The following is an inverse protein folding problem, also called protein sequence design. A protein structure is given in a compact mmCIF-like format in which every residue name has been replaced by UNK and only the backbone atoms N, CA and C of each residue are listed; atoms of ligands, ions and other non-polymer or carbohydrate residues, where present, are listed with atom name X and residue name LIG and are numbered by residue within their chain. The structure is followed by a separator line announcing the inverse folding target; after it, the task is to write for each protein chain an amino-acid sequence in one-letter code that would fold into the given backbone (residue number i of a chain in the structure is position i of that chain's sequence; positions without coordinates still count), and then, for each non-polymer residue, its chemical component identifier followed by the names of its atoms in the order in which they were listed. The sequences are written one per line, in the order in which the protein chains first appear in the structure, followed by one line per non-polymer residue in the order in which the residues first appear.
data_IF_691116035761
#
_entry.id   IF_691116035761
#
_cell.length_a   1.000
_cell.length_b   1.000
_cell.length_c   1.000
_cell.angle_alpha   90.00
_cell.angle_beta   90.00
_cell.angle_gamma   90.00
#
_symmetry.space_group_name_H-M   'P 1'
#
loop_
_entity.id
_entity.type
_entity.pdbx_description
1 polymer ?
#
# COMPACT_ATOMS: atom_id res chain seq x y z
N UNK A 1 11.97 -7.07 -5.21
CA UNK A 1 11.17 -6.36 -5.52
C UNK A 1 10.22 -5.95 -4.87
N UNK A 2 9.80 -4.95 -4.89
CA UNK A 2 8.71 -4.48 -3.05
C UNK A 2 7.47 -4.93 -3.91
N UNK A 3 6.98 -6.00 -3.52
CA UNK A 3 5.54 -6.91 -3.48
C UNK A 3 4.01 -5.87 -3.73
N UNK A 4 4.69 -4.90 -2.87
CA UNK A 4 3.56 -3.85 -2.89
C UNK A 4 3.65 -2.81 -4.45
N UNK A 5 4.94 -2.71 -4.86
CA UNK A 5 4.92 -2.03 -6.40
C UNK A 5 4.30 -3.24 -7.24
N UNK A 6 4.41 -4.10 -7.22
CA UNK A 6 4.21 -5.05 -8.18
C UNK A 6 2.75 -5.24 -8.34
N UNK A 7 1.97 -5.30 -6.99
CA UNK A 7 0.85 -5.31 -6.21
C UNK A 7 -0.05 -4.13 -6.78
N UNK A 8 0.55 -2.99 -6.73
CA UNK A 8 -0.53 -1.42 -7.03
C UNK A 8 0.11 -1.44 -8.50
N UNK A 9 1.22 -2.45 -9.26
CA UNK A 9 1.22 -2.37 -10.86
C UNK A 9 1.99 -1.06 -11.04
N UNK A 10 2.88 -0.14 -10.47
CA UNK A 10 3.27 1.04 -10.98
C UNK A 10 4.65 0.56 -11.16
N UNK A 11 5.35 1.59 -11.77
CA UNK A 11 6.88 1.38 -11.99
C UNK A 11 7.46 1.85 -10.86
N UNK A 12 8.65 1.22 -11.05
CA UNK A 12 9.59 1.71 -9.47
C UNK A 12 9.81 2.84 -9.71
N UNK A 13 9.87 3.76 -10.46
CA UNK A 13 10.54 4.72 -10.52
C UNK A 13 9.72 5.81 -9.67
N UNK A 14 7.93 5.44 -10.06
CA UNK A 14 7.08 6.36 -9.79
C UNK A 14 6.60 5.42 -8.13
N UNK A 15 7.25 4.11 -7.98
CA UNK A 15 7.08 3.84 -6.38
C UNK A 15 8.09 4.16 -5.60
N UNK A 16 8.98 4.37 -5.90
CA UNK A 16 10.08 4.71 -5.03
C UNK A 16 9.74 6.72 -4.39
N UNK A 17 9.33 7.36 -5.73
CA UNK A 17 8.34 8.43 -5.21
C UNK A 17 7.25 8.98 -4.02
N UNK A 18 6.79 7.63 -4.07
CA UNK A 18 5.53 7.71 -3.33
C UNK A 18 6.17 7.44 -1.89
N UNK A 19 5.31 8.53 -1.12
CA UNK A 19 5.61 8.10 0.98
C UNK A 19 4.55 7.89 0.77
N UNK A 20 4.41 6.21 1.36
CA UNK A 20 3.59 5.63 1.70
C UNK A 20 3.71 5.58 2.83
N UNK A 21 2.59 5.58 3.65
CA UNK A 21 2.21 5.23 4.90
C UNK A 21 1.90 3.89 5.25
N UNK A 22 2.18 2.73 5.37
CA UNK A 22 1.06 1.42 5.66
C UNK A 22 0.58 1.39 7.26
N UNK A 23 -0.40 1.33 6.86
CA UNK A 23 -1.38 1.10 8.54
C UNK A 23 -1.85 -0.03 8.35
N UNK A 24 -1.75 -0.76 9.69
CA UNK A 24 -2.23 -2.63 9.63
C UNK A 24 -3.57 -1.92 10.23
N UNK A 25 -4.73 -2.75 9.96
CA UNK A 25 -6.08 -3.19 10.49
C UNK A 25 -6.40 -4.17 10.88
N UNK A 26 -6.44 -3.94 12.25
CA UNK A 26 -5.84 -4.85 13.44
C UNK A 26 -7.80 -5.30 13.59
N UNK A 27 -8.22 -6.43 13.82
CA UNK A 27 -9.33 -7.01 14.45
C UNK A 27 -9.43 -6.59 15.52
N UNK A 28 -11.04 -6.00 16.17
CA UNK A 28 -11.16 -5.67 17.53
C UNK A 28 -10.47 -6.07 18.85
N UNK A 29 -9.93 -7.14 18.61
CA UNK A 29 -8.58 -7.55 19.73
C UNK A 29 -7.55 -7.60 18.98
N UNK A 30 -7.04 -7.24 18.28
CA UNK A 30 -5.74 -7.46 17.61
C UNK A 30 -4.99 -8.35 17.72
N UNK A 31 -5.94 -9.58 17.54
CA UNK A 31 -5.51 -11.14 17.41
C UNK A 31 -5.27 -11.63 15.86
N UNK A 32 -5.99 -10.47 14.96
CA UNK A 32 -5.95 -10.80 14.01
C UNK A 32 -5.72 -9.70 13.02
N UNK A 33 -4.75 -10.28 11.99
CA UNK A 33 -4.37 -8.73 10.76
C UNK A 33 -5.50 -8.89 9.91
N UNK A 34 -6.52 -8.09 9.48
CA UNK A 34 -7.13 -8.36 8.46
C UNK A 34 -6.76 -7.76 6.74
N UNK A 35 -6.51 -6.98 6.96
CA UNK A 35 -5.70 -6.00 5.75
C UNK A 35 -4.54 -4.79 6.12
N UNK A 36 -3.90 -4.55 5.25
CA UNK A 36 -3.12 -3.61 5.53
C UNK A 36 -3.91 -1.96 4.75
N UNK A 37 -3.62 -1.04 4.78
CA UNK A 37 -3.84 0.34 4.09
C UNK A 37 -3.53 1.52 4.26
N UNK A 38 -3.26 2.48 3.21
CA UNK A 38 -2.84 3.72 3.40
C UNK A 38 -3.83 4.69 2.73
N UNK A 39 -3.56 5.81 2.97
CA UNK A 39 -4.29 7.11 2.49
C UNK A 39 -3.44 7.74 1.58
N UNK A 40 -3.92 7.94 0.46
CA UNK A 40 -3.28 9.08 -0.78
C UNK A 40 -2.87 9.83 0.10
N UNK A 41 -1.45 10.84 0.36
CA UNK A 41 -1.11 11.67 0.82
C UNK A 41 -1.27 12.90 -0.29
N UNK A 42 -1.38 14.37 0.16
CA UNK A 42 -1.27 15.38 -0.72
C UNK A 42 -0.21 15.85 -1.18
N UNK A 43 1.43 14.85 -1.25
CA UNK A 43 2.52 14.51 -1.65
C UNK A 43 2.32 13.58 -3.12
N UNK A 44 1.94 12.76 -3.47
CA UNK A 44 1.25 12.07 -4.08
C UNK A 44 1.62 12.49 -5.38
N UNK A 45 2.49 11.63 -6.43
CA UNK A 45 2.49 12.80 -7.63
C UNK A 45 1.52 12.20 -8.61
N UNK A 46 1.35 13.75 -9.37
CA UNK A 46 -0.01 13.60 -10.20
C UNK A 46 -0.08 12.64 -11.33
N UNK A 47 1.24 11.89 -11.84
CA UNK A 47 0.95 11.19 -12.77
C UNK A 47 0.66 9.87 -12.24
N UNK A 48 1.04 9.43 -11.02
CA UNK A 48 0.04 8.56 -10.11
C UNK A 48 -1.26 8.63 -9.77
N UNK A 49 -1.82 9.86 -9.26
CA UNK A 49 -3.11 10.40 -9.31
C UNK A 49 -4.06 9.82 -10.27
N UNK A 50 -3.55 9.85 -11.48
CA UNK A 50 -4.23 9.98 -12.93
C UNK A 50 -3.85 8.21 -13.51
N UNK A 51 -2.90 7.83 -13.41
CA UNK A 51 -2.86 6.86 -13.64
C UNK A 51 -3.66 5.38 -12.89
N UNK A 52 -3.87 6.00 -11.33
CA UNK A 52 -4.61 4.74 -10.29
C UNK A 52 -5.82 5.59 -10.21
N UNK A 53 -6.43 6.02 -10.74
CA UNK A 53 -8.00 7.04 -10.23
C UNK A 53 -7.82 7.66 -9.01
N UNK A 54 -6.65 7.85 -8.56
CA UNK A 54 -6.60 7.93 -7.36
C UNK A 54 -6.83 9.65 -6.22
N UNK A 55 -7.76 10.03 -5.75
CA UNK A 55 -8.26 11.13 -4.87
C UNK A 55 -7.23 11.17 -3.81
N UNK A 56 -6.99 12.34 -3.50
CA UNK A 56 -5.96 13.09 -2.56
C UNK A 56 -6.77 12.40 -0.92
N UNK A 57 -6.58 12.15 -0.07
CA UNK A 57 -7.56 11.15 1.03
C UNK A 57 -8.33 10.20 0.94
N UNK A 58 -7.71 9.49 -0.27
CA UNK A 58 -8.58 7.77 -0.66
C UNK A 58 -7.84 7.26 -0.06
N UNK A 59 -8.25 6.13 0.98
CA UNK A 59 -7.83 4.79 1.51
C UNK A 59 -8.00 3.31 0.40
N UNK A 60 -6.54 3.28 0.59
CA UNK A 60 -6.08 2.05 -0.32
C UNK A 60 -5.87 0.92 0.22
N UNK A 61 -7.06 0.09 0.06
CA UNK A 61 -6.55 -1.34 1.02
C UNK A 61 -5.65 -2.40 0.29
N UNK A 62 -4.64 -3.04 0.90
CA UNK A 62 -3.61 -3.96 0.61
C UNK A 62 -4.02 -5.13 1.01
N UNK A 63 -4.38 -6.57 0.79
CA UNK A 63 -4.86 -7.68 0.98
C UNK A 63 -3.30 -8.25 2.04
N UNK A 64 -3.46 -8.53 3.54
CA UNK A 64 -2.35 -9.65 3.44
C UNK A 64 -1.17 -10.24 3.17
N UNK A 65 -2.48 -10.98 2.02
CA UNK A 65 -1.23 -11.91 0.75
C UNK A 65 -0.51 -10.75 0.43
N UNK A 66 -0.26 -10.06 0.21
CA UNK A 66 0.90 -8.56 -0.56
C UNK A 66 2.09 -9.17 0.22
N UNK A 67 1.77 -9.25 1.79
CA UNK A 67 2.95 -8.90 2.28
C UNK A 67 3.22 -10.54 2.74
N UNK A 68 2.70 -11.51 2.24
CA UNK A 68 2.99 -12.91 3.30
C UNK A 68 4.40 -13.57 2.08
N UNK A 69 4.00 -12.88 1.09
CA UNK A 69 5.27 -13.84 0.34
C UNK A 69 6.92 -13.44 1.25
N UNK A 70 6.74 -12.15 2.01
CA UNK A 70 7.93 -11.64 2.62
C UNK A 70 8.08 -12.70 3.84
N UNK A 71 8.00 -14.10 4.00
CA UNK A 71 8.28 -14.99 4.55
C UNK A 71 9.13 -14.56 6.11
N UNK A 72 8.70 -14.43 7.03
CA UNK A 72 9.69 -14.54 8.13
C UNK A 72 10.52 -15.09 8.54
N UNK A 73 11.99 -14.76 7.98
CA UNK A 73 13.16 -15.35 8.63
C UNK A 73 13.00 -16.21 9.98
N UNK A 74 12.41 -17.36 10.67
CA UNK A 74 12.37 -18.07 11.54
C UNK A 74 13.80 -18.97 11.90
#
# INVERSE_FOLDING_TARGET
MSTLCDYLGLPKHLFDSLDIEIEENWGNSDQMLYNYYFYVKKGTPQEILNLKCWEVGDMVEIPVDVFADEEPDF
#
